data_IF_766630273327
#
_entry.id   IF_766630273327
#
_cell.length_a   1.000
_cell.length_b   1.000
_cell.length_c   1.000
_cell.angle_alpha   90.00
_cell.angle_beta   90.00
_cell.angle_gamma   90.00
#
_symmetry.space_group_name_H-M   'P 1'
#
loop_
_entity.id
_entity.type
_entity.pdbx_description
1 polymer ?
#
# COMPACT_ATOMS: atom_id res chain seq x y z
N UNK A 1 -16.70 -73.89 49.77
CA UNK A 1 -15.30 -73.66 49.82
C UNK A 1 -15.48 -71.93 50.06
N UNK A 2 -15.07 -71.67 50.98
CA UNK A 2 -15.73 -70.18 51.96
C UNK A 2 -15.41 -68.79 50.61
N UNK A 3 -17.01 -68.19 50.81
CA UNK A 3 -17.78 -67.27 50.89
C UNK A 3 -16.49 -66.25 51.70
N UNK A 4 -15.83 -65.05 51.20
CA UNK A 4 -15.75 -63.91 52.20
C UNK A 4 -16.51 -63.15 51.15
N UNK A 5 -17.60 -62.40 52.78
CA UNK A 5 -18.07 -60.82 52.00
C UNK A 5 -17.49 -59.42 52.82
N UNK A 6 -16.98 -58.90 52.51
CA UNK A 6 -16.15 -57.74 53.09
C UNK A 6 -17.97 -56.41 52.98
N UNK A 7 -17.62 -55.88 53.80
CA UNK A 7 -19.22 -54.59 53.66
C UNK A 7 -18.52 -53.27 53.50
N UNK A 8 -19.31 -52.93 52.51
CA UNK A 8 -19.20 -51.56 52.06
C UNK A 8 -19.04 -50.34 53.08
N UNK A 9 -18.38 -49.47 53.26
CA UNK A 9 -18.58 -48.78 54.35
C UNK A 9 -18.55 -47.49 53.77
N UNK A 10 -19.49 -46.71 53.16
CA UNK A 10 -20.00 -45.40 52.69
C UNK A 10 -19.44 -44.20 53.30
N UNK A 11 -18.79 -43.68 52.83
CA UNK A 11 -18.25 -42.65 53.46
C UNK A 11 -18.55 -41.10 52.75
N UNK A 12 -19.45 -40.55 52.90
CA UNK A 12 -19.62 -39.50 52.89
C UNK A 12 -18.94 -38.68 52.50
N UNK A 13 -18.28 -38.61 51.76
CA UNK A 13 -17.19 -36.93 51.64
C UNK A 13 -18.26 -35.81 51.12
N UNK A 14 -18.98 -35.13 51.58
CA UNK A 14 -19.65 -33.39 51.48
C UNK A 14 -18.61 -32.48 50.83
N UNK A 15 -18.30 -32.66 49.20
CA UNK A 15 -17.55 -32.18 48.63
C UNK A 15 -18.34 -30.41 48.12
N UNK A 16 -17.98 -29.29 48.75
CA UNK A 16 -18.64 -28.17 48.73
C UNK A 16 -17.73 -27.22 47.54
N UNK A 17 -18.71 -28.08 46.84
CA UNK A 17 -18.15 -27.17 45.37
C UNK A 17 -17.96 -25.08 45.71
N UNK A 18 -17.16 -24.74 45.62
CA UNK A 18 -16.83 -23.34 45.61
C UNK A 18 -16.74 -23.18 44.28
N UNK A 19 -18.09 -22.52 43.92
CA UNK A 19 -18.14 -22.06 43.05
C UNK A 19 -17.49 -20.43 42.59
N UNK A 20 -15.98 -20.51 42.56
CA UNK A 20 -15.47 -19.23 41.93
C UNK A 20 -15.60 -18.96 40.80
N UNK A 21 -17.19 -18.50 40.24
CA UNK A 21 -17.28 -17.57 39.07
C UNK A 21 -16.23 -16.33 39.01
N UNK A 22 -15.48 -16.83 37.91
CA UNK A 22 -14.77 -14.85 37.74
C UNK A 22 -15.72 -13.99 37.37
N UNK A 23 -15.07 -12.82 38.57
CA UNK A 23 -15.62 -11.91 38.49
C UNK A 23 -15.95 -11.35 37.30
N UNK A 24 -16.83 -10.83 36.82
CA UNK A 24 -17.06 -10.31 35.12
C UNK A 24 -15.62 -9.14 35.27
N UNK A 25 -14.66 -9.00 34.04
CA UNK A 25 -13.67 -7.88 33.83
C UNK A 25 -13.97 -6.88 33.37
N UNK A 26 -14.47 -5.97 34.38
CA UNK A 26 -14.80 -4.69 33.91
C UNK A 26 -14.14 -4.40 33.02
N UNK A 27 -14.36 -3.77 31.66
CA UNK A 27 -14.00 -3.57 30.60
C UNK A 27 -12.90 -2.52 30.89
N UNK A 28 -11.69 -2.68 30.33
CA UNK A 28 -10.65 -1.77 30.44
C UNK A 28 -10.81 -0.03 30.66
N UNK A 29 -10.86 1.26 31.09
CA UNK A 29 -11.22 1.64 30.32
C UNK A 29 -10.86 2.28 29.48
N UNK A 30 -12.00 2.34 28.35
CA UNK A 30 -11.14 3.13 26.88
C UNK A 30 -10.19 4.39 27.02
N UNK A 31 -8.94 3.95 26.42
CA UNK A 31 -8.04 4.86 26.84
C UNK A 31 -8.92 6.43 26.25
N UNK A 32 -8.78 7.45 27.69
CA UNK A 32 -9.34 8.97 27.46
C UNK A 32 -8.97 9.61 25.73
N UNK A 33 -9.96 9.82 25.30
CA UNK A 33 -9.33 10.15 23.58
C UNK A 33 -9.16 12.22 24.22
N UNK A 34 -7.86 12.39 24.13
CA UNK A 34 -7.58 14.02 23.55
C UNK A 34 -8.62 14.60 23.34
N UNK A 35 -9.37 15.49 24.22
CA UNK A 35 -10.26 16.46 23.61
C UNK A 35 -10.01 17.60 23.54
N UNK A 36 -8.62 17.84 23.40
CA UNK A 36 -8.18 19.25 23.60
C UNK A 36 -7.53 19.78 21.74
N UNK A 37 -8.35 20.19 21.66
CA UNK A 37 -7.17 20.72 20.01
C UNK A 37 -6.50 22.09 20.13
N UNK A 38 -5.46 22.20 19.25
CA UNK A 38 -4.13 23.23 19.38
C UNK A 38 -4.69 24.19 18.65
N UNK A 39 -5.84 24.16 17.59
CA UNK A 39 -6.36 25.37 16.91
C UNK A 39 -7.57 24.87 15.84
N UNK A 40 -8.49 26.12 16.06
CA UNK A 40 -9.67 26.46 15.21
C UNK A 40 -8.57 27.31 13.75
N UNK A 41 -8.75 26.68 12.41
CA UNK A 41 -8.46 27.36 11.22
C UNK A 41 -8.90 27.39 10.07
N UNK A 42 -9.68 28.01 9.25
CA UNK A 42 -10.47 28.41 8.42
C UNK A 42 -9.45 27.10 7.41
N UNK A 43 -10.64 26.53 7.08
CA UNK A 43 -10.62 25.22 6.16
C UNK A 43 -9.60 25.59 5.05
N UNK A 44 -10.01 26.53 4.39
CA UNK A 44 -8.97 27.22 3.16
C UNK A 44 -7.58 27.12 3.06
N UNK A 45 -6.99 27.89 4.25
CA UNK A 45 -5.23 27.56 4.00
C UNK A 45 -5.28 25.91 4.75
N UNK A 46 -5.84 24.91 5.40
CA UNK A 46 -5.32 23.33 5.20
C UNK A 46 -5.18 23.33 3.45
N UNK A 47 -6.14 23.23 2.64
CA UNK A 47 -6.31 23.23 1.30
C UNK A 47 -4.91 23.64 0.45
N UNK A 48 -4.20 24.76 1.05
CA UNK A 48 -2.89 24.68 0.43
C UNK A 48 -2.08 24.48 0.90
N UNK A 49 -2.04 24.09 2.46
CA UNK A 49 -1.17 23.24 3.01
C UNK A 49 -1.04 21.47 2.65
N UNK A 50 -2.16 21.12 2.16
CA UNK A 50 -2.06 20.16 1.95
C UNK A 50 -2.11 19.59 0.49
N UNK A 51 -2.02 20.44 -0.44
CA UNK A 51 -1.48 20.61 -1.70
C UNK A 51 -0.21 20.92 -1.96
N UNK A 52 0.57 21.70 -0.79
CA UNK A 52 2.22 22.13 -0.64
C UNK A 52 2.65 20.46 -0.59
N UNK A 53 1.99 19.52 0.57
CA UNK A 53 2.56 18.77 1.10
C UNK A 53 2.64 17.53 -0.18
N UNK A 54 1.40 17.92 -1.33
CA UNK A 54 1.68 16.43 -2.29
C UNK A 54 2.63 17.15 -3.18
N UNK A 55 3.11 18.14 -3.67
CA UNK A 55 4.31 19.15 -4.33
C UNK A 55 5.69 18.28 -3.75
N UNK A 56 5.56 18.71 -2.39
CA UNK A 56 6.55 18.56 -2.06
C UNK A 56 6.60 16.74 -1.92
N UNK A 57 5.75 16.24 -2.17
CA UNK A 57 6.03 14.15 -2.52
C UNK A 57 6.28 14.32 -3.91
N UNK A 58 5.93 14.88 -4.75
CA UNK A 58 6.53 14.86 -6.27
C UNK A 58 7.53 14.93 -6.23
N UNK A 59 8.34 15.71 -5.63
CA UNK A 59 9.78 16.33 -5.36
C UNK A 59 10.96 15.25 -4.55
N UNK A 60 10.11 14.55 -3.50
CA UNK A 60 10.87 13.95 -2.63
C UNK A 60 10.94 12.56 -2.40
N UNK A 61 9.47 11.95 -3.39
CA UNK A 61 8.82 10.58 -2.90
C UNK A 61 8.34 10.35 -1.50
N UNK A 62 7.97 11.41 -0.73
CA UNK A 62 7.60 10.95 0.61
C UNK A 62 6.97 12.23 0.89
N UNK A 63 5.40 12.24 2.14
CA UNK A 63 5.16 13.07 2.20
C UNK A 63 6.02 13.93 3.33
N UNK A 64 5.75 15.19 3.46
CA UNK A 64 6.55 16.19 4.44
C UNK A 64 6.31 15.45 5.98
N UNK A 65 7.22 15.78 6.68
CA UNK A 65 7.02 15.49 8.22
C UNK A 65 6.01 16.67 9.12
N UNK A 66 5.71 17.54 8.65
CA UNK A 66 4.85 18.49 8.88
C UNK A 66 4.53 19.63 8.08
N UNK A 67 3.56 20.35 7.96
CA UNK A 67 3.29 21.33 6.69
C UNK A 67 2.96 22.82 7.98
N UNK A 68 2.98 24.06 7.37
CA UNK A 68 2.82 25.39 8.18
C UNK A 68 1.43 25.59 7.91
N UNK A 69 0.43 26.09 8.22
CA UNK A 69 -0.82 26.53 8.45
C UNK A 69 -0.68 27.97 9.32
N UNK A 70 -0.56 29.27 8.49
CA UNK A 70 -0.45 30.52 9.35
C UNK A 70 0.27 30.18 10.24
N UNK A 71 1.42 29.82 10.03
CA UNK A 71 2.97 29.84 10.95
C UNK A 71 2.71 28.83 12.18
N UNK A 72 1.62 28.11 12.49
CA UNK A 72 1.48 26.90 13.07
C UNK A 72 2.39 25.68 12.41
N UNK A 73 3.01 25.04 12.60
CA UNK A 73 3.51 23.63 12.34
C UNK A 73 2.20 22.37 12.69
N UNK A 74 2.07 21.70 11.44
CA UNK A 74 1.23 20.92 11.91
C UNK A 74 1.54 19.20 11.38
N UNK A 75 2.02 18.25 12.21
CA UNK A 75 2.80 17.08 12.49
C UNK A 75 2.20 16.42 11.34
N UNK A 76 2.52 14.95 10.44
CA UNK A 76 1.64 14.41 9.76
C UNK A 76 0.84 14.24 9.93
N UNK A 77 0.23 13.81 11.12
CA UNK A 77 -0.43 12.97 11.81
C UNK A 77 -1.73 13.91 11.79
N UNK A 78 -1.38 14.91 12.45
CA UNK A 78 -2.67 15.73 12.13
C UNK A 78 -3.06 16.62 10.86
N UNK A 79 -2.32 16.91 10.15
CA UNK A 79 -2.46 17.52 8.80
C UNK A 79 -3.44 16.40 8.02
N UNK A 80 -2.78 15.38 7.91
CA UNK A 80 -3.67 14.24 7.53
C UNK A 80 -5.05 14.01 8.36
N UNK A 81 -5.16 13.94 9.39
CA UNK A 81 -6.42 13.97 10.14
C UNK A 81 -7.35 15.21 9.55
N UNK A 82 -6.89 16.53 9.41
CA UNK A 82 -7.53 17.04 9.28
C UNK A 82 -7.69 17.21 8.00
N UNK A 83 -7.34 16.53 7.33
CA UNK A 83 -7.34 16.32 5.20
C UNK A 83 -8.54 15.34 5.23
N UNK A 84 -9.02 14.43 6.18
CA UNK A 84 -10.23 13.71 6.01
C UNK A 84 -11.33 14.67 6.48
N UNK A 85 -11.52 14.97 7.67
CA UNK A 85 -12.54 15.98 7.88
C UNK A 85 -12.84 17.13 6.54
N UNK A 86 -11.69 17.44 5.96
CA UNK A 86 -11.70 18.27 5.29
C UNK A 86 -12.44 18.21 3.62
N UNK A 87 -12.43 17.00 3.57
CA UNK A 87 -12.55 16.03 2.35
C UNK A 87 -14.40 15.65 2.48
N UNK A 88 -14.82 15.07 3.76
CA UNK A 88 -16.08 15.81 4.03
C UNK A 88 -17.22 16.50 3.74
N UNK A 89 -16.27 17.27 4.82
CA UNK A 89 -16.93 18.98 4.94
C UNK A 89 -17.32 19.35 3.42
N UNK A 90 -16.03 19.80 2.57
CA UNK A 90 -16.40 19.92 0.83
C UNK A 90 -17.33 18.85 0.46
N UNK A 91 -17.48 17.62 0.29
CA UNK A 91 -18.55 16.86 0.08
C UNK A 91 -19.91 17.01 0.67
N UNK A 92 -20.39 17.18 1.84
CA UNK A 92 -21.45 17.47 2.34
C UNK A 92 -21.64 19.27 1.93
N UNK A 93 -21.22 20.02 2.51
CA UNK A 93 -21.04 21.05 1.76
C UNK A 93 -20.17 22.17 0.62
N UNK A 94 -20.33 22.02 -0.44
CA UNK A 94 -19.31 22.30 -1.63
C UNK A 94 -19.50 23.97 -1.35
N UNK A 95 -20.70 24.73 -0.86
CA UNK A 95 -20.82 26.31 -0.90
C UNK A 95 -20.26 27.08 -0.12
N UNK A 96 -20.46 26.02 1.39
CA UNK A 96 -20.42 26.89 2.72
C UNK A 96 -18.70 26.52 3.28
N UNK A 97 -18.17 25.27 3.12
CA UNK A 97 -17.13 24.58 3.71
C UNK A 97 -16.13 25.53 3.94
N UNK A 98 -15.58 26.26 3.32
CA UNK A 98 -14.87 27.70 3.74
C UNK A 98 -14.62 28.27 5.19
N UNK A 99 -15.33 28.34 5.33
CA UNK A 99 -16.12 29.11 6.24
C UNK A 99 -16.12 28.91 7.88
N UNK A 100 -15.89 27.36 7.88
CA UNK A 100 -16.45 26.20 8.74
C UNK A 100 -14.93 26.00 9.38
N UNK A 101 -14.31 26.36 10.92
CA UNK A 101 -13.22 25.97 11.56
C UNK A 101 -12.75 24.52 11.63
N UNK A 102 -11.63 24.14 11.03
CA UNK A 102 -10.78 22.43 11.35
C UNK A 102 -10.35 22.21 13.19
N UNK A 103 -10.71 21.33 13.31
CA UNK A 103 -10.42 20.89 14.89
C UNK A 103 -9.60 19.85 14.20
N UNK A 104 -8.45 20.24 15.04
CA UNK A 104 -7.38 19.48 15.24
C UNK A 104 -6.78 19.01 16.05
N UNK A 105 -6.27 17.56 15.99
CA UNK A 105 -5.85 17.26 18.05
C UNK A 105 -4.63 17.48 17.82
N UNK A 106 -4.79 18.21 19.08
CA UNK A 106 -3.16 18.54 20.12
C UNK A 106 -1.80 17.83 19.35
N UNK A 107 -1.69 16.48 20.02
CA UNK A 107 -1.31 15.66 19.37
C UNK A 107 -2.03 14.20 18.97
N UNK A 108 -1.33 13.92 17.47
CA UNK A 108 -1.37 12.83 16.75
C UNK A 108 -0.04 12.47 16.23
N UNK A 109 0.03 11.34 16.64
CA UNK A 109 1.02 10.52 15.54
C UNK A 109 0.77 10.21 14.41
N UNK A 110 1.52 9.83 13.40
CA UNK A 110 1.48 8.87 12.01
C UNK A 110 1.43 7.26 12.47
N UNK A 111 0.62 6.76 11.81
CA UNK A 111 1.08 5.30 11.37
C UNK A 111 1.70 4.89 10.56
N UNK A 112 2.86 4.34 10.57
CA UNK A 112 3.89 3.94 9.81
C UNK A 112 3.83 2.25 9.24
N UNK A 113 3.19 1.66 8.76
CA UNK A 113 3.80 0.17 8.20
C UNK A 113 3.55 -0.13 7.21
N UNK A 114 4.67 0.01 6.04
CA UNK A 114 4.76 0.15 5.11
C UNK A 114 4.53 -1.60 4.62
N UNK A 115 4.65 -2.47 5.39
CA UNK A 115 4.77 -3.82 4.99
C UNK A 115 3.60 -4.62 4.83
N UNK A 116 2.05 -3.96 4.73
CA UNK A 116 0.68 -4.52 5.16
C UNK A 116 -0.21 -3.95 3.84
N UNK A 117 0.80 -3.42 2.34
CA UNK A 117 0.27 -3.39 1.16
C UNK A 117 -0.20 -4.22 0.85
N UNK A 118 -2.12 -4.44 1.00
CA UNK A 118 -2.50 -5.27 0.12
C UNK A 118 -4.09 -4.98 -0.81
N UNK A 119 -3.96 -3.38 -1.01
CA UNK A 119 -5.02 -2.95 -1.63
C UNK A 119 -4.57 -3.28 -2.93
N UNK A 120 -5.33 -3.69 -3.80
CA UNK A 120 -5.39 -4.13 -5.09
C UNK A 120 -5.80 -2.91 -5.73
N UNK A 121 -6.42 -2.22 -5.96
CA UNK A 121 -6.74 -1.00 -7.22
C UNK A 121 -5.35 0.20 -6.74
N UNK A 122 -5.56 0.48 -9.00
CA UNK A 122 -4.45 1.56 -8.45
C UNK A 122 -5.13 2.87 -8.21
N UNK A 123 -6.26 3.00 -8.07
CA UNK A 123 -6.86 4.45 -8.39
C UNK A 123 -8.38 4.14 -7.06
N UNK A 124 -8.70 5.09 -6.77
CA UNK A 124 -10.04 5.09 -5.37
C UNK A 124 -10.67 6.19 -6.20
N UNK A 125 -12.07 6.11 -6.17
CA UNK A 125 -13.09 7.12 -6.65
C UNK A 125 -12.77 7.66 -5.33
N UNK A 126 -13.09 9.16 -5.49
CA UNK A 126 -13.10 10.18 -4.76
C UNK A 126 -14.71 9.91 -3.06
N UNK A 127 -15.80 9.34 -3.70
CA UNK A 127 -16.50 8.57 -2.81
C UNK A 127 -16.19 7.14 -1.92
N UNK A 128 -15.33 6.87 -2.09
CA UNK A 128 -14.34 5.57 -1.33
C UNK A 128 -12.88 6.35 -0.62
N UNK A 129 -12.83 6.86 -1.62
CA UNK A 129 -11.90 7.99 -0.52
C UNK A 129 -12.07 9.19 0.81
N UNK A 130 -13.46 8.97 0.44
CA UNK A 130 -14.13 9.83 1.71
C UNK A 130 -14.95 9.31 2.65
N UNK A 131 -15.14 7.47 2.07
CA UNK A 131 -15.24 6.84 3.44
C UNK A 131 -14.39 6.36 4.03
N UNK A 132 -13.05 6.36 3.16
CA UNK A 132 -11.48 5.75 4.31
C UNK A 132 -11.54 7.12 4.89
N UNK A 133 -11.40 8.25 4.37
CA UNK A 133 -10.82 9.40 5.46
C UNK A 133 -11.98 9.27 6.61
N UNK A 134 -13.30 9.31 6.87
CA UNK A 134 -14.44 8.98 8.12
C UNK A 134 -13.34 7.87 8.77
N UNK A 135 -13.27 6.78 8.20
CA UNK A 135 -12.52 5.46 9.32
C UNK A 135 -11.76 6.22 9.78
N UNK A 136 -10.61 6.70 8.90
CA UNK A 136 -9.29 7.34 9.29
C UNK A 136 -9.26 7.84 10.15
N UNK A 137 -10.28 9.37 10.52
CA UNK A 137 -10.73 10.09 11.14
C UNK A 137 -11.00 9.64 12.17
N UNK A 138 -12.06 9.30 12.50
CA UNK A 138 -12.60 8.01 13.52
C UNK A 138 -12.14 7.17 14.79
N UNK A 139 -10.68 6.45 13.58
CA UNK A 139 -9.99 5.77 14.42
C UNK A 139 -9.07 6.71 14.84
N UNK A 140 -8.34 7.98 14.46
CA UNK A 140 -7.38 9.10 14.94
C UNK A 140 -7.42 9.32 16.28
N UNK A 141 -8.93 10.17 16.02
CA UNK A 141 -9.53 10.79 17.13
C UNK A 141 -9.70 9.99 18.26
N UNK A 142 -10.04 8.18 18.46
CA UNK A 142 -10.07 7.26 19.16
C UNK A 142 -8.91 7.00 19.61
N UNK A 143 -7.78 6.69 19.01
CA UNK A 143 -6.35 6.62 19.28
C UNK A 143 -5.42 7.51 19.66
N UNK A 144 -5.39 8.85 19.36
CA UNK A 144 -4.19 10.03 19.22
C UNK A 144 -3.41 9.34 18.26
N UNK A 145 -3.93 8.63 17.26
CA UNK A 145 -2.61 8.04 16.11
C UNK A 145 -3.37 7.79 15.05
N UNK A 146 -2.54 8.33 13.87
CA UNK A 146 -3.40 7.74 12.28
C UNK A 146 -2.98 6.27 12.13
N UNK A 147 -4.67 6.09 11.84
CA UNK A 147 -4.33 3.52 11.25
C UNK A 147 -3.05 4.02 10.40
N UNK A 148 -2.37 2.34 10.58
CA UNK A 148 -1.44 2.05 9.58
C UNK A 148 -1.85 1.83 8.41
N UNK A 149 -3.28 1.59 8.43
CA UNK A 149 -4.38 1.26 7.16
C UNK A 149 -5.86 1.29 7.25
N UNK A 150 -6.12 1.49 6.13
CA UNK A 150 -7.85 1.91 6.06
C UNK A 150 -8.19 0.14 4.92
N UNK A 151 -8.39 -0.70 6.14
CA UNK A 151 -8.93 -2.21 5.55
C UNK A 151 -10.44 -1.93 4.61
N UNK A 152 -10.47 -2.05 3.11
CA UNK A 152 -11.53 -2.27 2.37
C UNK A 152 -12.31 -3.66 2.29
N UNK A 153 -11.78 -4.52 3.51
CA UNK A 153 -11.84 -6.24 3.17
C UNK A 153 -10.99 -7.45 2.89
N UNK A 154 -11.59 -8.28 2.69
CA UNK A 154 -10.25 -9.34 2.56
C UNK A 154 -10.55 -10.59 1.11
N UNK A 155 -10.05 -10.81 0.96
CA UNK A 155 -10.02 -11.73 -0.29
C UNK A 155 -9.50 -13.30 0.36
N UNK A 156 -10.70 -14.10 0.43
CA UNK A 156 -10.38 -15.79 0.94
C UNK A 156 -10.18 -16.49 -0.59
N UNK A 157 -9.24 -16.91 -1.07
CA UNK A 157 -8.88 -17.96 -2.30
C UNK A 157 -9.17 -18.89 -1.39
N UNK A 158 -9.71 -20.24 -1.31
CA UNK A 158 -9.74 -21.53 -1.54
C UNK A 158 -9.12 -22.20 -2.60
N UNK A 159 -8.23 -23.11 -2.83
CA UNK A 159 -7.14 -23.35 -3.48
C UNK A 159 -7.86 -23.52 -5.49
N UNK A 160 -7.23 -23.49 -5.66
CA UNK A 160 -7.24 -24.19 -7.79
C UNK A 160 -9.21 -24.12 -7.95
N UNK A 161 -9.67 -22.93 -8.24
CA UNK A 161 -11.03 -22.40 -8.68
C UNK A 161 -11.20 -21.59 -7.99
N UNK A 162 -12.28 -20.79 -9.10
CA UNK A 162 -12.57 -19.00 -9.05
C UNK A 162 -13.51 -18.86 -8.13
N UNK A 163 -13.44 -19.95 -7.19
CA UNK A 163 -14.37 -19.32 -6.20
C UNK A 163 -13.93 -18.39 -4.87
N UNK A 164 -13.17 -17.26 -5.33
CA UNK A 164 -12.94 -16.78 -4.05
C UNK A 164 -14.28 -16.11 -3.47
N UNK A 165 -14.08 -16.31 -2.17
CA UNK A 165 -15.11 -15.57 -1.13
C UNK A 165 -14.68 -14.13 -1.14
N UNK A 166 -15.32 -12.85 -1.39
CA UNK A 166 -14.84 -11.34 -1.01
C UNK A 166 -15.76 -11.41 0.40
N UNK A 167 -14.99 -10.56 1.18
CA UNK A 167 -15.73 -9.90 2.58
C UNK A 167 -15.39 -8.60 2.17
N UNK A 168 -16.47 -7.61 1.93
CA UNK A 168 -16.23 -6.52 2.20
C UNK A 168 -16.51 -6.03 3.73
N UNK A 169 -16.09 -5.04 4.56
CA UNK A 169 -15.75 -3.59 5.32
C UNK A 169 -17.10 -2.82 4.91
N UNK A 170 -17.75 -2.68 3.53
CA UNK A 170 -18.67 -2.04 3.48
C UNK A 170 -19.85 -2.33 2.98
N UNK A 171 -21.43 -2.08 3.11
CA UNK A 171 -22.46 -2.81 2.81
C UNK A 171 -22.57 -2.58 1.46
N UNK A 172 -23.02 -1.49 1.07
CA UNK A 172 -22.88 -0.69 -0.46
C UNK A 172 -21.46 -0.71 -1.76
N UNK A 173 -21.67 -1.34 -2.67
CA UNK A 173 -20.97 -0.88 -3.60
C UNK A 173 -20.90 0.50 -3.94
N UNK A 174 -19.52 1.42 -3.98
CA UNK A 174 -19.49 2.61 -4.67
C UNK A 174 -20.23 3.12 -5.63
N UNK A 175 -20.50 4.24 -6.00
CA UNK A 175 -21.03 4.80 -7.15
C UNK A 175 -20.26 4.43 -8.52
N UNK A 176 -19.10 3.96 -8.18
CA UNK A 176 -18.47 3.34 -9.77
C UNK A 176 -17.98 2.61 -9.83
N UNK A 177 -18.74 1.49 -8.62
CA UNK A 177 -19.42 -0.28 -9.09
C UNK A 177 -18.07 -0.69 -8.72
N UNK A 178 -17.02 -0.24 -8.33
CA UNK A 178 -15.73 -0.37 -8.01
C UNK A 178 -16.12 -1.06 -6.75
N UNK A 179 -15.46 -2.48 -6.14
CA UNK A 179 -15.47 -3.54 -5.03
C UNK A 179 -13.91 -3.18 -5.00
N UNK A 180 -13.56 -2.35 -3.68
CA UNK A 180 -12.31 -2.31 -3.36
C UNK A 180 -11.71 -2.86 -2.36
N UNK A 181 -10.77 -3.54 -2.36
CA UNK A 181 -9.99 -4.91 -1.45
C UNK A 181 -8.59 -4.78 -1.17
N UNK A 182 -8.48 -4.89 0.20
CA UNK A 182 -7.42 -5.02 0.86
C UNK A 182 -6.96 -4.24 1.76
N UNK A 183 -5.56 -3.52 2.30
CA UNK A 183 -5.10 -2.92 3.17
C UNK A 183 -4.81 -1.15 2.09
N UNK A 184 -5.45 -0.64 2.07
CA UNK A 184 -4.59 0.94 1.82
C UNK A 184 -3.99 1.42 3.31
N UNK A 185 -2.97 1.41 2.84
CA UNK A 185 -1.44 2.20 3.57
C UNK A 185 -1.75 3.42 4.18
N UNK A 186 -1.15 3.43 5.34
CA UNK A 186 -1.14 5.17 5.88
C UNK A 186 -0.82 5.52 5.03
N UNK A 187 0.82 5.58 4.14
CA UNK A 187 1.31 6.50 2.77
C UNK A 187 0.67 6.25 1.88
N UNK A 188 -0.37 5.43 1.43
CA UNK A 188 -0.81 5.45 0.19
C UNK A 188 -2.45 6.21 0.64
N UNK A 189 -2.88 6.00 1.44
CA UNK A 189 -4.00 6.79 1.68
C UNK A 189 -3.73 8.56 1.82
N UNK A 190 -2.75 8.56 2.64
CA UNK A 190 -2.36 10.04 3.36
C UNK A 190 -2.04 10.75 1.81
N UNK A 191 -0.85 10.17 0.75
CA UNK A 191 -0.46 10.72 -0.43
C UNK A 191 -2.30 10.80 -1.45
N UNK A 192 -2.85 9.96 -1.35
CA UNK A 192 -3.97 9.99 -2.28
C UNK A 192 -4.79 11.32 -1.88
N UNK A 193 -5.27 11.70 -0.17
CA UNK A 193 -5.73 12.61 0.27
C UNK A 193 -5.20 14.11 -0.39
N UNK A 194 -3.52 13.82 -0.20
CA UNK A 194 -3.27 15.48 -0.32
C UNK A 194 -3.08 15.41 -2.28
N UNK A 195 -3.00 14.47 -2.99
CA UNK A 195 -3.12 14.55 -4.24
C UNK A 195 -4.61 14.54 -4.64
N UNK A 196 -5.90 14.58 -4.22
CA UNK A 196 -7.08 14.88 -4.14
C UNK A 196 -7.43 16.68 -4.07
N UNK A 197 -6.53 17.13 -2.98
CA UNK A 197 -6.71 18.52 -2.51
C UNK A 197 -5.83 19.40 -3.01
N UNK A 198 -4.52 18.70 -3.74
CA UNK A 198 -3.84 19.49 -5.18
C UNK A 198 -4.85 19.72 -6.06
N UNK A 199 -5.30 18.49 -6.34
CA UNK A 199 -6.26 18.81 -8.36
C UNK A 199 -7.51 19.57 -7.19
N UNK A 200 -8.29 19.59 -6.25
CA UNK A 200 -9.20 20.41 -5.53
C UNK A 200 -8.46 21.94 -5.62
N UNK A 201 -7.27 22.02 -5.26
CA UNK A 201 -6.99 23.34 -5.28
C UNK A 201 -7.37 24.43 -6.75
N UNK A 202 -6.63 23.46 -8.01
CA UNK A 202 -6.32 23.86 -9.05
C UNK A 202 -7.81 23.97 -9.97
N UNK A 203 -9.04 23.11 -9.57
CA UNK A 203 -9.92 22.87 -10.65
C UNK A 203 -11.08 23.44 -9.43
N UNK A 204 -11.11 23.66 -8.20
CA UNK A 204 -12.22 23.52 -7.43
C UNK A 204 -13.28 22.84 -7.28
N UNK A 205 -12.74 21.36 -7.64
CA UNK A 205 -13.72 19.95 -7.64
C UNK A 205 -12.77 18.86 -7.39
N UNK A 206 -13.05 17.78 -6.39
CA UNK A 206 -12.19 16.83 -6.68
C UNK A 206 -12.28 16.28 -7.76
N UNK A 207 -11.13 15.37 -8.41
CA UNK A 207 -11.53 14.46 -9.34
C UNK A 207 -12.27 13.26 -9.13
N UNK A 208 -12.71 12.34 -10.20
CA UNK A 208 -13.71 11.39 -10.31
C UNK A 208 -12.98 10.07 -9.19
N UNK A 209 -11.83 9.79 -9.24
CA UNK A 209 -10.65 8.91 -9.04
C UNK A 209 -9.26 9.99 -8.70
N UNK A 210 -8.31 9.27 -8.07
CA UNK A 210 -7.40 9.22 -7.61
C UNK A 210 -6.46 7.87 -7.37
N UNK A 211 -4.96 8.36 -8.04
CA UNK A 211 -4.30 7.67 -7.68
C UNK A 211 -4.11 7.05 -6.15
N UNK A 212 -4.09 5.68 -5.88
CA UNK A 212 -3.44 5.27 -4.63
C UNK A 212 -1.76 4.68 -4.10
N UNK A 213 -1.35 5.69 -4.76
CA UNK A 213 0.23 5.08 -5.26
C UNK A 213 0.58 5.99 -4.07
N UNK A 214 1.07 5.72 -2.71
CA UNK A 214 2.35 6.31 -2.20
C UNK A 214 3.72 6.66 -2.54
N UNK A 215 4.24 6.12 -3.85
CA UNK A 215 5.22 6.67 -4.35
C UNK A 215 5.15 7.04 -5.96
N UNK A 216 5.92 7.64 -6.58
CA UNK A 216 5.54 8.17 -7.92
C UNK A 216 6.25 6.58 -8.66
N UNK A 217 7.09 5.41 -8.36
CA UNK A 217 8.00 4.84 -8.47
C UNK A 217 9.34 5.09 -9.53
N UNK A 218 9.74 6.20 -9.29
CA UNK A 218 10.42 6.42 -10.25
C UNK A 218 12.13 7.09 -9.38
N UNK A 219 12.14 7.19 -8.12
CA UNK A 219 13.01 7.10 -7.40
C UNK A 219 13.75 6.22 -7.32
N UNK A 220 15.13 6.32 -6.69
CA UNK A 220 16.20 5.54 -6.62
C UNK A 220 15.46 4.81 -4.75
N UNK A 221 15.84 3.48 -4.74
CA UNK A 221 15.78 2.76 -3.57
C UNK A 221 16.88 1.80 -3.54
N UNK A 222 17.01 1.28 -1.78
CA UNK A 222 17.80 0.34 -1.50
C UNK A 222 18.06 -0.72 -3.19
N UNK A 223 19.09 -1.26 -2.96
CA UNK A 223 18.88 -2.14 -3.97
C UNK A 223 18.91 -1.69 -5.78
N UNK A 224 18.39 -0.58 -5.84
CA UNK A 224 17.75 -0.41 -7.11
C UNK A 224 18.17 0.96 -7.56
N UNK A 225 19.67 1.39 -7.83
CA UNK A 225 19.87 3.14 -8.02
C UNK A 225 19.56 2.83 -9.76
N UNK A 226 19.29 4.16 -9.81
CA UNK A 226 19.05 4.70 -10.88
C UNK A 226 20.30 5.75 -11.50
N UNK A 227 21.16 6.12 -10.86
CA UNK A 227 21.96 6.97 -11.56
C UNK A 227 23.14 6.52 -11.18
N UNK A 228 23.43 5.54 -10.92
CA UNK A 228 25.04 4.57 -11.34
C UNK A 228 25.19 4.38 -12.45
N UNK A 229 26.34 4.91 -12.94
CA UNK A 229 26.58 5.10 -14.65
C UNK A 229 27.28 3.45 -15.24
N UNK A 230 26.76 2.68 -14.21
CA UNK A 230 26.47 0.94 -14.74
C UNK A 230 25.49 0.50 -14.85
N UNK A 231 24.15 1.29 -14.16
CA UNK A 231 23.18 1.58 -14.92
C UNK A 231 22.66 2.35 -16.11
N UNK A 232 22.79 3.19 -16.05
CA UNK A 232 22.94 4.25 -17.41
C UNK A 232 23.73 3.74 -18.38
N UNK A 233 24.32 3.20 -18.18
CA UNK A 233 25.30 2.26 -19.71
C UNK A 233 24.64 1.23 -20.05
N UNK A 234 24.22 0.41 -19.37
CA UNK A 234 23.41 -0.49 -19.40
C UNK A 234 21.61 -0.33 -20.34
N UNK A 235 20.92 0.97 -19.50
CA UNK A 235 20.54 1.49 -19.90
C UNK A 235 20.17 1.98 -21.79
N UNK A 236 21.43 2.53 -21.91
CA UNK A 236 21.60 3.05 -23.23
C UNK A 236 22.06 1.19 -24.40
N UNK A 237 22.68 0.29 -23.89
CA UNK A 237 22.57 -0.62 -24.36
C UNK A 237 21.04 -1.35 -24.72
N UNK A 238 20.35 -1.51 -23.72
CA UNK A 238 18.70 -1.70 -23.42
C UNK A 238 17.88 -0.96 -24.71
N UNK A 239 18.33 0.23 -25.08
CA UNK A 239 17.53 1.06 -25.67
C UNK A 239 17.87 1.16 -27.03
N UNK A 240 19.20 0.88 -27.27
CA UNK A 240 20.13 0.51 -28.74
C UNK A 240 19.23 0.04 -29.65
N UNK A 241 19.06 1.41 -31.16
CA UNK A 241 18.35 0.87 -32.06
C UNK A 241 16.71 1.59 -31.83
N UNK A 242 16.40 2.06 -30.54
CA UNK A 242 15.35 2.73 -30.74
C UNK A 242 15.54 4.31 -31.31
N UNK A 243 14.24 4.39 -31.77
CA UNK A 243 14.26 5.86 -32.51
C UNK A 243 14.20 7.15 -31.06
N UNK A 244 14.98 8.00 -31.14
CA UNK A 244 15.07 9.16 -30.12
C UNK A 244 13.58 9.60 -29.55
N UNK A 245 12.74 9.44 -30.47
CA UNK A 245 11.38 9.77 -30.34
C UNK A 245 10.14 8.95 -29.70
N UNK A 246 11.17 7.59 -29.54
CA UNK A 246 10.20 6.31 -28.89
C UNK A 246 9.72 6.40 -27.55
N UNK A 247 8.54 6.50 -27.44
CA UNK A 247 7.12 6.03 -26.44
C UNK A 247 7.89 5.08 -25.02
N UNK A 248 7.32 6.17 -23.98
CA UNK A 248 7.57 5.28 -23.17
C UNK A 248 7.32 3.92 -22.77
N UNK A 249 6.23 3.63 -23.62
CA UNK A 249 6.26 2.17 -23.95
C UNK A 249 6.58 1.22 -24.77
N UNK A 250 7.48 1.74 -26.01
CA UNK A 250 8.13 0.98 -26.40
C UNK A 250 9.97 1.22 -25.96
N UNK A 251 10.05 1.74 -25.24
CA UNK A 251 11.42 2.05 -24.05
C UNK A 251 11.09 1.11 -22.95
N UNK A 252 10.04 0.64 -22.40
CA UNK A 252 9.59 -0.40 -21.33
C UNK A 252 10.11 -1.89 -22.02
N UNK A 253 9.42 -2.22 -22.90
CA UNK A 253 9.37 -3.10 -23.92
C UNK A 253 10.64 -3.50 -24.29
N UNK A 254 11.74 -2.60 -24.61
CA UNK A 254 13.04 -2.92 -24.76
C UNK A 254 13.86 -3.34 -23.79
N UNK A 255 13.43 -2.62 -22.75
CA UNK A 255 14.30 -2.86 -21.33
C UNK A 255 13.68 -4.61 -20.77
N UNK A 256 12.57 -4.49 -21.12
CA UNK A 256 11.75 -5.60 -20.70
C UNK A 256 12.59 -6.91 -21.42
N UNK A 257 12.60 -6.57 -22.56
CA UNK A 257 12.91 -8.02 -23.53
C UNK A 257 15.13 -7.96 -22.99
N UNK A 258 15.47 -6.84 -22.58
CA UNK A 258 16.87 -6.96 -22.75
C UNK A 258 16.62 -7.67 -21.54
N UNK A 259 16.81 -6.92 -20.48
CA UNK A 259 16.35 -8.32 -19.41
C UNK A 259 15.88 -9.82 -19.09
N UNK A 260 15.13 -9.77 -20.14
CA UNK A 260 14.51 -11.30 -20.14
C UNK A 260 15.45 -12.11 -21.08
N UNK A 261 15.81 -11.11 -21.91
CA UNK A 261 16.60 -11.85 -23.38
C UNK A 261 18.66 -12.07 -23.07
N UNK A 262 19.09 -11.04 -22.61
CA UNK A 262 20.52 -10.91 -21.86
C UNK A 262 21.12 -11.26 -21.08
N UNK A 263 19.99 -11.68 -20.09
CA UNK A 263 20.10 -12.52 -18.72
C UNK A 263 19.50 -13.69 -17.98
N UNK A 264 20.42 -14.38 -17.11
CA UNK A 264 20.11 -15.82 -17.01
C UNK A 264 19.16 -15.52 -15.67
N UNK A 265 18.40 -16.65 -15.55
CA UNK A 265 17.70 -17.20 -13.99
C UNK A 265 18.86 -17.81 -13.47
N UNK A 266 18.96 -17.83 -11.91
CA UNK A 266 19.55 -18.21 -11.01
C UNK A 266 18.34 -18.53 -9.98
N UNK A 267 18.77 -19.87 -9.27
CA UNK A 267 18.16 -20.72 -7.97
C UNK A 267 18.49 -20.36 -6.50
N UNK A 268 18.20 -19.18 -6.34
CA UNK A 268 18.16 -18.77 -4.35
C UNK A 268 17.25 -17.86 -3.92
N UNK A 269 17.13 -18.05 -2.56
CA UNK A 269 15.78 -17.46 -2.18
C UNK A 269 16.84 -15.80 -1.89
N UNK A 270 15.55 -15.03 -1.97
CA UNK A 270 15.82 -13.27 -1.11
C UNK A 270 16.65 -12.22 -2.39
N UNK A 271 16.92 -11.26 -2.01
CA UNK A 271 17.47 -10.44 -2.46
C UNK A 271 19.26 -11.21 -2.45
N UNK A 272 20.49 -11.16 -3.27
CA UNK A 272 21.23 -11.11 -2.98
C UNK A 272 22.29 -10.28 -3.64
N UNK A 273 21.63 -9.80 -5.29
CA UNK A 273 22.83 -8.97 -5.83
C UNK A 273 22.38 -7.56 -5.79
N UNK A 274 21.16 -7.10 -5.72
CA UNK A 274 20.65 -5.81 -6.02
C UNK A 274 20.77 -5.75 -8.01
N UNK A 275 20.62 -5.23 -8.13
CA UNK A 275 20.50 -4.15 -9.21
C UNK A 275 22.09 -3.96 -10.00
N UNK A 276 22.52 -3.46 -9.55
CA UNK A 276 24.30 -3.68 -9.47
C UNK A 276 24.91 -5.18 -9.60
N UNK A 277 24.78 -5.73 -8.83
CA UNK A 277 24.99 -6.72 -9.00
C UNK A 277 24.58 -7.78 -10.16
N UNK A 278 23.33 -7.90 -10.24
CA UNK A 278 22.40 -8.37 -11.57
C UNK A 278 22.99 -8.57 -12.63
N UNK A 279 23.34 -6.76 -13.07
CA UNK A 279 23.81 -6.35 -14.32
C UNK A 279 25.19 -6.73 -14.46
N UNK A 280 26.25 -6.76 -13.32
CA UNK A 280 27.86 -7.59 -13.69
C UNK A 280 27.81 -8.87 -14.02
N UNK A 281 26.61 -9.84 -13.21
CA UNK A 281 26.90 -11.06 -13.11
C UNK A 281 25.89 -11.33 -14.61
N UNK A 282 25.30 -10.32 -15.27
CA UNK A 282 23.80 -10.87 -16.32
C UNK A 282 23.15 -12.17 -15.85
N UNK A 283 22.79 -11.62 -14.67
CA UNK A 283 21.92 -12.72 -14.00
C UNK A 283 21.66 -13.04 -12.70
N UNK A 284 20.52 -13.12 -11.85
CA UNK A 284 19.88 -13.60 -10.82
C UNK A 284 18.68 -13.99 -10.56
N UNK A 285 18.21 -14.48 -9.43
CA UNK A 285 16.77 -14.78 -9.57
C UNK A 285 15.70 -13.78 -9.44
N UNK A 286 14.59 -13.79 -9.14
CA UNK A 286 13.25 -13.36 -9.58
C UNK A 286 13.31 -11.58 -8.82
N UNK A 287 14.02 -11.60 -7.32
CA UNK A 287 14.01 -10.50 -7.10
C UNK A 287 15.38 -9.66 -7.53
N UNK A 288 16.38 -10.21 -8.16
CA UNK A 288 17.65 -9.75 -8.23
C UNK A 288 16.82 -9.30 -9.78
N UNK A 289 16.83 -9.88 -10.84
CA UNK A 289 16.21 -9.76 -11.97
C UNK A 289 15.15 -8.74 -11.88
N UNK A 290 14.23 -8.25 -10.80
CA UNK A 290 13.85 -7.46 -11.11
C UNK A 290 14.31 -6.51 -10.57
N UNK A 291 14.81 -5.83 -9.16
CA UNK A 291 15.88 -5.09 -8.95
C UNK A 291 16.44 -3.82 -10.22
N UNK A 292 17.46 -4.54 -11.35
CA UNK A 292 17.50 -4.32 -11.75
C UNK A 292 16.83 -4.26 -13.68
N UNK A 293 15.90 -4.65 -13.42
CA UNK A 293 14.59 -4.00 -14.04
C UNK A 293 13.87 -2.62 -13.79
N UNK A 294 13.83 -3.03 -12.87
CA UNK A 294 13.44 -1.53 -12.11
C UNK A 294 14.06 -0.52 -11.88
N UNK A 295 15.28 -0.60 -12.02
CA UNK A 295 16.44 0.12 -12.24
C UNK A 295 16.61 0.83 -13.44
N UNK A 296 16.57 0.20 -14.28
CA UNK A 296 16.34 0.42 -15.52
C UNK A 296 14.87 1.24 -16.41
N UNK A 297 14.04 0.69 -15.69
CA UNK A 297 12.81 1.57 -16.23
C UNK A 297 12.58 2.93 -15.90
N UNK A 298 13.12 2.97 -14.60
CA UNK A 298 13.12 4.16 -13.59
C UNK A 298 14.37 5.62 -13.93
N UNK A 299 15.42 4.34 -14.35
CA UNK A 299 16.38 5.33 -15.17
C UNK A 299 15.65 6.16 -16.39
N UNK A 300 14.79 5.18 -17.30
CA UNK A 300 14.23 5.85 -18.41
C UNK A 300 13.18 6.59 -18.21
N UNK A 301 12.88 7.52 -16.99
CA UNK A 301 11.98 8.06 -16.70
C UNK A 301 10.38 6.88 -16.31
N UNK A 302 10.34 5.94 -16.18
CA UNK A 302 9.25 4.85 -16.34
C UNK A 302 9.21 4.92 -15.07
N UNK A 303 7.71 4.84 -14.79
CA UNK A 303 7.27 4.23 -13.12
C UNK A 303 7.38 2.76 -13.30
N UNK A 304 8.17 2.23 -12.38
CA UNK A 304 8.44 0.75 -12.43
C UNK A 304 8.37 0.64 -10.49
N UNK A 305 7.42 -0.82 -10.08
CA UNK A 305 6.95 -1.27 -9.11
C UNK A 305 7.37 -2.92 -8.80
N UNK A 306 7.71 -2.81 -8.05
CA UNK A 306 7.85 -4.56 -7.66
C UNK A 306 6.22 -4.87 -7.42
N UNK A 307 5.97 -6.30 -7.61
CA UNK A 307 4.86 -6.97 -7.59
C UNK A 307 5.49 -8.24 -6.83
N UNK A 308 4.74 -8.59 -5.46
CA UNK A 308 5.16 -9.77 -4.87
C UNK A 308 4.02 -11.12 -4.68
N UNK A 309 3.96 -11.93 -4.58
CA UNK A 309 2.94 -12.95 -4.36
C UNK A 309 3.67 -14.55 -4.62
N UNK A 310 2.32 -15.65 -4.09
CA UNK A 310 2.87 -17.04 -4.62
C UNK A 310 1.91 -17.60 -5.67
N UNK A 311 2.64 -17.52 -6.39
CA UNK A 311 2.66 -17.91 -8.23
C UNK A 311 2.28 -19.79 -8.47
N UNK A 312 1.39 -19.46 -9.25
CA UNK A 312 1.16 -21.16 -9.56
C UNK A 312 1.78 -21.36 -10.89
N UNK A 313 3.20 -21.96 -10.76
CA UNK A 313 3.79 -22.90 -11.50
C UNK A 313 3.58 -24.19 -12.28
N UNK A 314 4.48 -24.43 -13.34
CA UNK A 314 4.17 -26.21 -13.54
C UNK A 314 5.06 -27.31 -12.21
N UNK A 315 5.68 -26.63 -11.71
CA UNK A 315 6.56 -26.84 -10.76
C UNK A 315 5.44 -26.79 -9.06
N UNK A 316 4.73 -26.34 -9.17
CA UNK A 316 4.40 -26.14 -8.04
C UNK A 316 3.88 -24.50 -7.63
N UNK A 317 3.65 -24.25 -6.20
CA UNK A 317 3.18 -22.48 -5.90
C UNK A 317 4.85 -22.33 -5.20
N UNK A 318 5.09 -21.07 -6.36
CA UNK A 318 6.35 -20.42 -5.41
C UNK A 318 6.29 -18.89 -5.19
N UNK A 319 7.07 -18.44 -4.03
CA UNK A 319 7.05 -17.53 -3.77
C UNK A 319 7.78 -16.35 -4.82
N UNK A 320 7.05 -15.70 -5.30
CA UNK A 320 7.68 -14.61 -7.10
C UNK A 320 7.34 -13.19 -6.82
N UNK A 321 8.85 -12.37 -7.19
CA UNK A 321 8.86 -11.34 -7.61
C UNK A 321 8.48 -10.58 -8.58
N UNK A 322 8.28 -10.34 -9.42
CA UNK A 322 8.26 -9.72 -10.32
C UNK A 322 8.08 -8.06 -10.93
N UNK A 323 8.39 -7.18 -11.68
CA UNK A 323 8.43 -6.00 -11.79
C UNK A 323 7.14 -5.62 -13.02
N UNK A 324 6.48 -4.67 -12.34
CA UNK A 324 5.12 -4.27 -12.62
C UNK A 324 5.65 -2.50 -13.59
N UNK A 325 5.37 -2.35 -14.76
CA UNK A 325 5.97 -1.74 -15.26
C UNK A 325 4.67 -0.42 -15.99
N UNK A 326 4.97 0.87 -15.58
CA UNK A 326 2.98 1.28 -15.87
C UNK A 326 3.59 1.93 -17.56
N UNK A 327 2.92 1.93 -17.95
CA UNK A 327 2.49 2.29 -19.52
C UNK A 327 1.32 2.17 -20.33
N UNK A 328 1.03 3.40 -21.08
CA UNK A 328 -0.36 3.01 -22.08
C UNK A 328 -1.78 3.82 -20.71
N UNK A 329 -1.21 4.19 -19.72
CA UNK A 329 -2.41 4.31 -18.78
C UNK A 329 -2.35 3.15 -17.85
N UNK A 330 -1.89 2.03 -17.75
CA UNK A 330 -2.20 0.82 -17.13
C UNK A 330 -0.52 0.45 -16.62
N UNK A 331 -0.82 -0.55 -15.64
CA UNK A 331 0.53 -1.47 -15.26
C UNK A 331 0.57 -2.44 -15.56
N UNK A 332 1.21 -2.96 -16.11
CA UNK A 332 1.72 -4.13 -17.01
C UNK A 332 2.44 -5.27 -16.34
N UNK A 333 2.57 -5.93 -15.90
CA UNK A 333 3.08 -7.68 -15.88
C UNK A 333 4.26 -7.98 -16.65
N UNK A 334 5.66 -7.79 -16.36
CA UNK A 334 6.67 -7.90 -17.17
C UNK A 334 7.67 -8.81 -16.53
N UNK A 335 7.54 -9.87 -16.58
CA UNK A 335 8.40 -11.16 -15.88
C UNK A 335 9.87 -11.75 -16.49
N UNK A 336 10.83 -10.79 -16.34
CA UNK A 336 12.24 -11.17 -17.10
C UNK A 336 13.17 -12.81 -17.01
N UNK A 337 12.12 -13.17 -15.33
CA UNK A 337 12.81 -14.59 -15.09
C UNK A 337 12.31 -15.86 -15.86
N UNK A 338 12.18 -15.53 -17.13
CA UNK A 338 11.72 -16.93 -18.18
C UNK A 338 11.74 -16.50 -19.22
N UNK A 339 12.00 -16.81 -20.45
CA UNK A 339 12.16 -16.54 -21.70
C UNK A 339 10.50 -16.73 -22.21
N UNK A 340 10.13 -17.18 -21.97
CA UNK A 340 8.91 -17.65 -22.23
C UNK A 340 7.83 -16.31 -22.17
N UNK A 341 8.21 -15.68 -20.84
CA UNK A 341 7.35 -14.65 -20.44
C UNK A 341 7.49 -13.27 -21.79
N UNK A 342 6.21 -12.90 -22.31
CA UNK A 342 5.85 -11.66 -22.91
C UNK A 342 4.95 -10.69 -22.24
N UNK A 343 5.44 -9.58 -23.01
CA UNK A 343 5.18 -8.30 -22.42
C UNK A 343 3.16 -8.35 -21.73
N UNK A 344 3.47 -8.16 -20.35
CA UNK A 344 1.70 -8.68 -20.10
C UNK A 344 1.54 -10.12 -19.47
N UNK A 345 2.58 -10.56 -19.99
CA UNK A 345 2.10 -12.31 -20.06
C UNK A 345 3.29 -13.07 -19.45
N UNK A 346 2.98 -13.30 -17.91
CA UNK A 346 4.12 -13.82 -17.42
C UNK A 346 3.77 -15.61 -17.57
N UNK A 347 3.98 -16.80 -17.24
CA UNK A 347 4.31 -17.64 -17.65
C UNK A 347 3.73 -18.88 -16.66
N UNK A 348 3.32 -18.12 -15.67
CA UNK A 348 2.77 -18.62 -13.98
C UNK A 348 0.95 -18.55 -14.57
N UNK A 349 0.63 -19.56 -14.12
CA UNK A 349 -1.23 -19.36 -14.16
C UNK A 349 -1.85 -18.69 -13.32
N UNK A 350 -1.59 -17.80 -12.63
CA UNK A 350 -2.59 -16.56 -11.71
C UNK A 350 -1.55 -16.88 -10.27
N UNK A 351 -2.03 -16.27 -9.18
CA UNK A 351 -1.81 -15.90 -8.21
C UNK A 351 -2.03 -16.72 -6.91
N UNK A 352 -1.71 -17.10 -6.27
CA UNK A 352 -2.66 -17.97 -4.69
C UNK A 352 -2.69 -17.01 -4.45
N UNK A 353 -1.64 -16.13 -3.86
CA UNK A 353 -1.73 -15.28 -2.59
C UNK A 353 -0.80 -13.92 -2.95
N UNK A 354 -1.57 -13.13 -2.97
CA UNK A 354 -0.74 -11.31 -2.92
C UNK A 354 -0.38 -10.99 -1.89
N UNK A 355 0.91 -10.77 -2.38
CA UNK A 355 1.53 -10.26 -1.09
C UNK A 355 1.82 -8.59 -0.80
N UNK A 356 1.69 -8.15 -2.03
CA UNK A 356 1.87 -6.64 -2.25
C UNK A 356 2.63 -6.40 -3.04
N UNK A 357 1.97 -4.62 -3.53
CA UNK A 357 3.09 -4.06 -4.22
C UNK A 357 3.77 -3.05 -3.28
N UNK A 358 5.40 -2.58 -4.44
CA UNK A 358 6.14 -1.80 -3.06
C UNK A 358 7.00 -0.96 -4.06
N UNK A 359 7.55 0.35 -3.49
CA UNK A 359 8.56 0.83 -3.92
C UNK A 359 9.78 0.36 -3.94
N UNK A 360 9.91 -0.62 -2.50
CA UNK A 360 11.15 -1.33 -2.09
C UNK A 360 11.05 -2.57 -1.60
N UNK A 361 11.71 -3.38 -1.53
CA UNK A 361 11.38 -4.88 -1.32
C UNK A 361 11.78 -5.14 0.14
N UNK A 362 11.16 -5.11 0.94
CA UNK A 362 11.21 -5.27 2.66
C UNK A 362 12.13 -6.73 2.93
N UNK A 363 13.19 -7.46 2.36
CA UNK A 363 13.87 -8.34 2.09
C UNK A 363 14.88 -8.69 1.09
#
# INVERSE_FOLDING_TARGET
MKKFIFPLLLSGSLILACSCQPKPVEPEPEPEVPTEFTAKYYNGFFVDALAGAYEYFVENDKLPTSVNVEGILYGKGQYICAACLLLKAIQEDPEHWEDEEVDVPVKMSWGSNEGNNTFEQDSISIEALTWAADKVYNYSVKNGATPNYCNFGTITCPGYGRDSTYTYTYDTPFKDGVKYIGNLISRDYGTALCRAFHFYKHNLKFPEKVSTWGADFLHKVNNCPIDDPLVLSTLQDALKGLSADATPRQKAEAIFKYTRDEWEWENYANTSKGALGTIKAKGGNCCDLTHATLALCRAAGIPARYLHGQCYFLSGVIGHVIPEIWADGRWWICDPSNNSCTWGQPNWKGMQKFNGRYNELPF
#
